data_IF_011433513573
#
_entry.id   IF_011433513573
#
_cell.length_a   1.000
_cell.length_b   1.000
_cell.length_c   1.000
_cell.angle_alpha   90.00
_cell.angle_beta   90.00
_cell.angle_gamma   90.00
#
_symmetry.space_group_name_H-M   'P 1'
#
loop_
_entity.id
_entity.type
_entity.pdbx_description
1 polymer ?
#
# COMPACT_ATOMS: atom_id res chain seq x y z
N UNK A 1 -16.63 -20.91 -0.72
CA UNK A 1 -15.46 -20.07 -1.52
C UNK A 1 -14.63 -21.26 -1.57
N UNK A 2 -14.75 -20.74 -3.41
CA UNK A 2 -13.76 -22.49 -3.87
C UNK A 2 -12.21 -22.31 -3.90
N UNK A 3 -11.47 -22.64 -3.72
CA UNK A 3 -9.77 -22.60 -3.57
C UNK A 3 -10.02 -21.64 -5.02
N UNK A 4 -10.19 -21.58 -5.96
CA UNK A 4 -9.72 -20.93 -6.98
C UNK A 4 -9.89 -19.10 -6.81
N UNK A 5 -11.48 -18.74 -6.46
CA UNK A 5 -11.40 -18.06 -6.34
C UNK A 5 -10.59 -17.37 -5.04
N UNK A 6 -10.59 -18.23 -3.64
CA UNK A 6 -9.56 -17.62 -2.85
C UNK A 6 -8.20 -17.49 -3.20
N UNK A 7 -7.71 -18.19 -4.10
CA UNK A 7 -6.31 -17.99 -4.90
C UNK A 7 -6.35 -16.37 -5.69
N UNK A 8 -7.41 -16.27 -6.50
CA UNK A 8 -7.30 -15.38 -7.24
C UNK A 8 -7.48 -13.94 -6.36
N UNK A 9 -8.07 -13.79 -5.22
CA UNK A 9 -8.20 -12.62 -4.00
C UNK A 9 -6.73 -12.61 -3.42
N UNK A 10 -6.17 -13.66 -3.16
CA UNK A 10 -4.26 -13.65 -2.66
C UNK A 10 -3.61 -12.97 -3.42
N UNK A 11 -3.76 -13.02 -5.45
CA UNK A 11 -3.26 -12.62 -5.89
C UNK A 11 -3.78 -11.70 -6.54
N UNK A 12 -4.15 -10.80 -6.15
CA UNK A 12 -5.15 -9.31 -6.40
C UNK A 12 -5.57 -9.47 -7.57
N UNK A 13 -6.16 -10.51 -8.29
CA UNK A 13 -6.86 -10.61 -9.78
C UNK A 13 -8.03 -9.94 -9.50
N UNK A 14 -8.84 -10.11 -8.43
CA UNK A 14 -10.16 -9.07 -8.24
C UNK A 14 -9.98 -7.81 -8.82
N UNK A 15 -8.94 -7.16 -7.82
CA UNK A 15 -8.55 -5.88 -8.34
C UNK A 15 -7.98 -5.09 -9.08
N UNK A 16 -7.24 -5.97 -10.07
CA UNK A 16 -6.91 -5.59 -11.73
C UNK A 16 -8.49 -5.79 -12.27
N UNK A 17 -8.82 -6.80 -12.22
CA UNK A 17 -9.97 -6.82 -13.42
C UNK A 17 -10.83 -5.84 -12.67
N UNK A 18 -11.14 -5.22 -11.66
CA UNK A 18 -12.16 -4.18 -11.05
C UNK A 18 -11.64 -2.87 -11.73
N UNK A 19 -10.18 -2.40 -11.35
CA UNK A 19 -9.13 -1.51 -12.14
C UNK A 19 -9.80 -1.95 -14.09
N UNK A 20 -9.85 -2.75 -14.47
CA UNK A 20 -10.13 -2.52 -15.81
C UNK A 20 -11.53 -2.03 -16.34
N UNK A 21 -12.21 -2.84 -15.38
CA UNK A 21 -13.83 -2.80 -15.34
C UNK A 21 -13.59 -0.90 -15.74
N UNK A 22 -13.32 -0.30 -14.25
CA UNK A 22 -13.85 1.01 -14.17
C UNK A 22 -12.63 2.30 -14.99
N UNK A 23 -11.51 1.64 -15.60
CA UNK A 23 -11.13 2.11 -16.63
C UNK A 23 -11.59 2.30 -17.99
N UNK A 24 -12.20 1.36 -18.29
CA UNK A 24 -13.85 1.33 -19.56
C UNK A 24 -14.93 2.26 -19.15
N UNK A 25 -15.21 2.12 -18.33
CA UNK A 25 -16.68 2.31 -17.58
C UNK A 25 -17.25 3.75 -17.15
N UNK A 26 -15.79 3.97 -16.36
CA UNK A 26 -15.55 5.64 -15.72
C UNK A 26 -14.51 5.65 -14.95
N UNK A 27 -13.78 6.41 -16.00
CA UNK A 27 -12.46 7.18 -15.85
C UNK A 27 -12.24 7.83 -14.71
N UNK A 28 -13.40 8.94 -14.44
CA UNK A 28 -13.41 9.56 -12.83
C UNK A 28 -13.68 8.69 -12.24
N UNK A 29 -14.05 7.53 -11.81
CA UNK A 29 -14.53 6.73 -10.84
C UNK A 29 -13.14 5.98 -10.70
N UNK A 30 -12.32 5.74 -11.39
CA UNK A 30 -10.99 5.14 -11.76
C UNK A 30 -9.78 5.99 -11.27
N UNK A 31 -10.17 7.14 -11.60
CA UNK A 31 -9.09 8.22 -10.82
C UNK A 31 -9.41 8.38 -9.77
N UNK A 32 -10.92 8.52 -8.93
CA UNK A 32 -11.16 8.58 -7.90
C UNK A 32 -10.17 7.30 -6.40
N UNK A 33 -11.10 6.64 -7.05
CA UNK A 33 -10.48 5.12 -6.42
C UNK A 33 -8.85 4.78 -6.59
N UNK A 34 -8.33 4.70 -7.81
CA UNK A 34 -7.28 4.55 -7.81
C UNK A 34 -6.48 5.40 -7.52
N UNK A 35 -6.26 6.51 -7.33
CA UNK A 35 -5.33 7.64 -7.44
C UNK A 35 -3.88 7.44 -6.88
N UNK A 36 -3.44 6.96 -5.81
CA UNK A 36 -2.48 6.58 -5.17
C UNK A 36 -2.00 5.27 -6.29
N UNK A 37 -2.32 4.25 -7.04
CA UNK A 37 -1.94 3.26 -7.73
C UNK A 37 -1.51 4.13 -9.15
N UNK A 38 -2.45 5.19 -9.44
CA UNK A 38 -2.15 5.64 -10.65
C UNK A 38 -0.66 6.84 -10.39
N UNK A 39 -0.47 7.10 -8.93
CA UNK A 39 0.94 8.07 -8.53
C UNK A 39 2.29 6.99 -8.65
N UNK A 40 1.50 6.00 -7.96
CA UNK A 40 2.88 4.75 -7.92
C UNK A 40 2.94 3.96 -9.57
N UNK A 41 2.37 4.43 -10.18
CA UNK A 41 2.62 3.60 -11.71
C UNK A 41 2.15 2.32 -12.01
N UNK A 42 1.31 1.80 -10.99
CA UNK A 42 0.79 0.25 -10.87
C UNK A 42 0.26 0.17 -11.62
N UNK A 43 0.03 -0.54 -12.28
CA UNK A 43 -1.26 -0.97 -13.82
C UNK A 43 -1.70 -2.47 -13.49
N UNK A 44 -3.15 -2.94 -13.56
CA UNK A 44 -3.66 -4.33 -13.55
C UNK A 44 -2.90 -4.85 -14.06
N UNK A 45 -2.12 -5.20 -15.08
CA UNK A 45 -1.18 -5.99 -15.18
C UNK A 45 0.22 -6.22 -14.39
N UNK A 46 0.22 -5.80 -13.86
CA UNK A 46 1.52 -5.36 -12.52
C UNK A 46 1.30 -6.25 -11.35
N UNK A 47 0.25 -6.22 -10.92
CA UNK A 47 -0.48 -6.45 -9.70
C UNK A 47 0.21 -7.94 -9.26
N UNK A 48 -0.35 -9.16 -10.07
CA UNK A 48 -0.31 -10.05 -9.35
C UNK A 48 1.67 -10.91 -9.85
N UNK A 49 1.97 -9.45 -10.71
CA UNK A 49 3.68 -9.84 -9.91
C UNK A 49 4.08 -9.24 -9.03
N UNK A 50 4.06 -8.62 -8.41
CA UNK A 50 4.17 -7.55 -7.46
C UNK A 50 3.66 -8.38 -5.81
N UNK A 51 2.34 -8.89 -6.36
CA UNK A 51 2.22 -9.58 -4.95
C UNK A 51 3.71 -11.16 -5.12
N UNK A 52 3.13 -11.88 -6.30
CA UNK A 52 4.73 -12.72 -6.60
C UNK A 52 5.88 -12.31 -6.05
N UNK A 53 6.34 -11.18 -6.44
CA UNK A 53 7.42 -10.89 -5.69
C UNK A 53 7.78 -10.38 -4.42
N UNK A 54 6.72 -9.58 -3.51
CA UNK A 54 6.54 -9.68 -2.36
C UNK A 54 6.78 -10.92 -1.46
N UNK A 55 5.45 -12.12 -1.99
CA UNK A 55 5.80 -13.64 -1.30
C UNK A 55 7.57 -14.34 -1.46
N UNK A 56 8.48 -14.29 -2.75
CA UNK A 56 9.22 -14.90 -2.87
C UNK A 56 10.11 -13.73 -1.92
N UNK A 57 10.58 -12.11 -1.61
CA UNK A 57 10.87 -11.24 -0.94
C UNK A 57 10.84 -11.80 0.57
N UNK A 58 9.66 -11.87 0.70
CA UNK A 58 9.60 -12.33 2.24
C UNK A 58 10.06 -13.98 2.32
N UNK A 59 9.62 -14.65 1.89
CA UNK A 59 10.30 -15.86 1.74
C UNK A 59 12.12 -15.88 1.98
N UNK A 60 13.06 -15.52 1.31
CA UNK A 60 14.39 -15.22 1.23
C UNK A 60 14.76 -14.26 2.42
N UNK A 61 13.88 -13.03 2.74
CA UNK A 61 14.39 -12.40 4.12
C UNK A 61 12.99 -12.10 5.46
N UNK A 62 12.83 -13.33 6.29
CA UNK A 62 11.77 -12.73 7.08
C UNK A 62 12.04 -12.59 8.40
N UNK A 63 13.35 -12.11 8.30
CA UNK A 63 14.16 -10.73 9.78
C UNK A 63 13.74 -9.57 9.30
N UNK A 64 12.67 -8.72 10.24
CA UNK A 64 12.51 -7.00 9.86
C UNK A 64 13.59 -6.03 10.64
N UNK A 65 14.40 -5.59 9.51
CA UNK A 65 15.11 -4.59 10.10
C UNK A 65 14.58 -3.43 10.96
N UNK A 66 15.19 -3.21 11.75
CA UNK A 66 14.99 -1.82 12.38
C UNK A 66 15.40 -0.19 12.16
N UNK A 67 15.09 0.52 11.58
CA UNK A 67 15.20 2.04 11.14
C UNK A 67 16.14 2.13 11.71
N UNK A 68 17.06 2.97 11.88
CA UNK A 68 17.93 3.81 12.29
C UNK A 68 17.28 4.76 13.13
N UNK A 69 17.18 4.88 14.64
CA UNK A 69 16.88 5.66 15.42
C UNK A 69 17.20 7.46 15.20
N UNK A 70 16.73 8.12 14.44
CA UNK A 70 17.26 9.82 13.97
C UNK A 70 17.17 10.94 15.73
N UNK A 71 18.57 11.27 15.64
CA UNK A 71 17.84 12.03 16.88
C UNK A 71 17.59 13.16 16.23
N UNK A 72 16.47 13.35 17.02
CA UNK A 72 15.91 14.58 16.49
C UNK A 72 16.13 15.97 17.68
N UNK A 73 16.40 17.20 17.92
CA UNK A 73 16.16 18.08 18.99
C UNK A 73 14.69 18.32 18.72
N UNK A 74 13.75 17.65 19.64
CA UNK A 74 12.69 18.07 19.86
C UNK A 74 11.95 19.06 20.51
N UNK A 75 11.60 20.30 19.48
CA UNK A 75 10.85 20.65 19.95
C UNK A 75 9.82 20.60 20.36
N UNK A 76 9.35 21.72 21.65
CA UNK A 76 8.17 21.49 23.19
C UNK A 76 7.50 22.01 21.90
N UNK A 77 5.77 21.79 22.02
CA UNK A 77 5.22 22.44 21.10
C UNK A 77 3.74 22.89 22.39
N UNK A 78 3.85 22.01 23.55
CA UNK A 78 3.40 22.67 24.88
C UNK A 78 3.21 23.66 25.04
N UNK A 79 2.74 24.50 25.66
CA UNK A 79 2.61 25.54 26.05
C UNK A 79 3.65 25.19 27.62
N UNK A 80 4.41 25.66 28.27
CA UNK A 80 5.07 25.60 29.53
C UNK A 80 4.31 26.17 30.78
N UNK A 81 4.24 25.02 31.18
CA UNK A 81 3.24 25.58 32.53
C UNK A 81 4.00 26.93 33.87
N UNK A 82 3.37 27.60 34.27
CA UNK A 82 4.21 29.09 34.36
C UNK A 82 4.75 28.16 36.38
N UNK A 83 5.38 29.08 36.75
CA UNK A 83 6.00 28.93 37.70
C UNK A 83 5.51 29.75 38.67
N UNK A 84 5.09 29.62 40.35
CA UNK A 84 4.88 30.82 41.10
C UNK A 84 6.28 31.66 41.24
N UNK A 85 6.41 32.91 40.89
CA UNK A 85 7.52 33.42 41.28
C UNK A 85 6.98 34.69 42.34
#
# INVERSE_FOLDING_TARGET
MTTEVHWKHLMGQDIADYMRYLKKEDEDAYKKQFSQYIKNNVTPDMIEEMYKKAHTAIRESPVYEKKPKKEVKKKKWNCPKMSLA
#
